data_IF_336511980064
#
_entry.id   IF_336511980064
#
_cell.length_a   1.000
_cell.length_b   1.000
_cell.length_c   1.000
_cell.angle_alpha   90.00
_cell.angle_beta   90.00
_cell.angle_gamma   90.00
#
_symmetry.space_group_name_H-M   'P 1'
#
loop_
_entity.id
_entity.type
_entity.pdbx_description
1 polymer ?
#
# COMPACT_ATOMS: atom_id res chain seq x y z
N UNK A 1 -23.00 -15.61 50.09
CA UNK A 1 -21.79 -15.70 50.49
C UNK A 1 -20.91 -14.65 49.63
N UNK A 2 -20.07 -13.91 50.17
CA UNK A 2 -19.40 -12.70 49.06
C UNK A 2 -17.91 -13.55 48.37
N UNK A 3 -17.82 -12.62 47.24
CA UNK A 3 -16.80 -12.76 46.84
C UNK A 3 -16.37 -11.16 45.78
N UNK A 4 -15.46 -10.73 46.19
CA UNK A 4 -15.02 -9.33 46.12
C UNK A 4 -13.79 -9.62 45.85
N UNK A 5 -12.97 -8.88 44.14
CA UNK A 5 -11.99 -8.40 43.98
C UNK A 5 -11.93 -8.20 42.51
N UNK A 6 -12.23 -6.96 42.51
CA UNK A 6 -11.58 -5.15 42.99
C UNK A 6 -10.19 -5.65 41.99
N UNK A 7 -9.94 -4.62 40.97
CA UNK A 7 -8.22 -4.28 40.82
C UNK A 7 -7.77 -4.43 39.28
N UNK A 8 -7.60 -3.90 38.34
CA UNK A 8 -6.91 -3.54 37.39
C UNK A 8 -6.97 -2.73 35.98
N UNK A 9 -6.72 -1.15 36.40
CA UNK A 9 -5.76 0.07 36.54
C UNK A 9 -5.76 0.13 35.15
N UNK A 10 -6.36 1.18 34.34
CA UNK A 10 -5.95 2.58 33.38
C UNK A 10 -3.89 1.92 33.01
N UNK A 11 -4.08 2.45 31.76
CA UNK A 11 -2.65 2.58 30.97
C UNK A 11 -3.16 3.79 29.95
N UNK A 12 -3.78 4.63 30.40
CA UNK A 12 -3.43 5.90 29.56
C UNK A 12 -1.71 6.81 30.01
N UNK A 13 -1.25 6.81 28.82
CA UNK A 13 0.01 7.76 28.44
C UNK A 13 0.64 6.50 27.70
N UNK A 14 1.49 7.84 26.94
CA UNK A 14 1.57 8.58 26.68
C UNK A 14 1.97 9.80 24.96
N UNK A 15 1.40 10.72 24.78
CA UNK A 15 1.83 11.23 23.77
C UNK A 15 3.00 12.18 23.74
N UNK A 16 3.65 12.34 22.59
CA UNK A 16 4.81 13.31 21.96
C UNK A 16 5.89 12.98 22.41
N UNK A 17 6.82 12.85 21.74
CA UNK A 17 7.89 13.96 21.14
C UNK A 17 9.00 12.78 20.32
N UNK A 18 9.11 13.88 19.51
CA UNK A 18 10.23 13.32 18.61
C UNK A 18 10.37 13.13 17.32
N UNK A 19 10.18 15.10 16.64
CA UNK A 19 10.43 15.72 15.12
C UNK A 19 12.27 15.73 15.73
N UNK A 20 12.86 14.61 14.16
CA UNK A 20 14.31 14.76 14.23
C UNK A 20 15.82 14.55 15.17
N UNK A 21 16.38 13.18 14.58
CA UNK A 21 17.90 13.16 15.35
C UNK A 21 18.37 11.80 14.25
N UNK A 22 19.21 11.95 13.13
CA UNK A 22 20.23 11.42 12.90
C UNK A 22 20.67 9.91 13.34
N UNK A 23 20.78 9.10 12.28
CA UNK A 23 21.28 8.24 12.10
C UNK A 23 22.05 7.13 13.36
N UNK A 24 22.07 5.64 13.28
CA UNK A 24 22.66 4.63 13.96
C UNK A 24 22.32 3.89 12.45
N UNK A 25 23.57 3.54 11.78
CA UNK A 25 24.31 3.03 10.23
C UNK A 25 24.67 1.62 11.43
N UNK A 26 23.37 0.29 11.45
CA UNK A 26 24.01 -0.87 11.97
C UNK A 26 23.44 -2.07 10.50
N UNK A 27 24.02 -2.27 9.32
CA UNK A 27 24.44 -3.14 9.17
C UNK A 27 23.55 -4.68 9.08
N UNK A 28 22.37 -4.62 8.64
CA UNK A 28 21.55 -5.67 8.94
C UNK A 28 20.87 -5.22 7.38
N UNK A 29 21.62 -6.29 6.57
CA UNK A 29 21.33 -6.14 4.77
C UNK A 29 20.38 -7.56 4.95
N UNK A 30 19.10 -7.01 5.67
CA UNK A 30 17.89 -7.42 4.73
C UNK A 30 18.24 -7.31 3.26
N UNK A 31 18.32 -8.09 2.33
CA UNK A 31 18.68 -8.64 1.21
C UNK A 31 17.48 -8.19 1.33
N UNK A 32 16.97 -6.60 0.52
CA UNK A 32 15.66 -5.94 0.19
C UNK A 32 15.83 -7.08 -1.35
N UNK A 33 14.97 -7.75 -1.17
CA UNK A 33 14.54 -8.26 -2.67
C UNK A 33 13.58 -7.20 -3.81
N UNK A 34 14.58 -6.44 -4.35
CA UNK A 34 14.04 -5.48 -5.19
C UNK A 34 14.49 -6.50 -5.87
N UNK A 35 12.68 -6.85 -6.73
CA UNK A 35 12.37 -7.82 -7.46
C UNK A 35 13.09 -7.09 -8.68
N UNK A 36 14.28 -7.15 -9.10
CA UNK A 36 14.71 -6.86 -10.18
C UNK A 36 14.25 -7.02 -11.12
N UNK A 37 13.74 -5.91 -11.75
CA UNK A 37 13.33 -5.79 -13.30
C UNK A 37 12.22 -6.27 -13.10
N UNK A 38 11.06 -6.49 -12.80
CA UNK A 38 9.59 -6.83 -13.25
C UNK A 38 9.40 -5.50 -14.39
N UNK A 39 9.62 -5.36 -15.69
CA UNK A 39 9.03 -4.69 -16.93
C UNK A 39 8.46 -3.69 -16.41
N UNK A 40 9.23 -2.76 -16.31
CA UNK A 40 8.52 -1.04 -16.47
C UNK A 40 8.00 -1.21 -17.96
N UNK A 41 7.21 -2.23 -18.59
CA UNK A 41 6.75 -2.00 -20.23
C UNK A 41 6.25 -0.93 -19.65
N UNK A 42 6.08 -0.13 -21.29
CA UNK A 42 5.36 1.16 -21.20
C UNK A 42 3.97 0.67 -21.05
N UNK A 43 3.76 2.12 -19.74
CA UNK A 43 2.45 1.83 -19.15
C UNK A 43 1.45 1.92 -20.26
N UNK A 44 0.37 0.88 -19.74
CA UNK A 44 -1.16 0.65 -20.77
C UNK A 44 -1.17 2.25 -21.44
N UNK A 45 -1.49 2.23 -22.97
CA UNK A 45 -2.00 3.13 -23.02
C UNK A 45 -3.93 3.41 -23.53
N UNK A 46 -4.09 4.56 -23.60
CA UNK A 46 -5.23 4.48 -24.24
C UNK A 46 -5.81 4.46 -25.83
N UNK A 47 -6.96 4.17 -25.87
CA UNK A 47 -7.19 3.73 -27.60
C UNK A 47 -7.85 5.37 -28.17
N UNK A 48 -7.09 6.22 -29.33
CA UNK A 48 -8.19 7.38 -29.52
C UNK A 48 -9.09 7.78 -28.90
N UNK A 49 -9.37 8.62 -28.76
CA UNK A 49 -10.93 9.71 -27.83
C UNK A 49 -10.98 8.89 -26.46
N UNK A 50 -10.30 8.48 -26.18
CA UNK A 50 -10.06 8.20 -24.50
C UNK A 50 -9.06 8.01 -23.57
N UNK A 51 -9.45 9.18 -22.42
CA UNK A 51 -8.38 9.90 -21.01
C UNK A 51 -8.00 8.61 -20.09
N UNK A 52 -7.15 8.81 -20.03
CA UNK A 52 -6.01 8.15 -18.94
C UNK A 52 -6.18 8.39 -17.39
N UNK A 53 -6.91 7.49 -16.68
CA UNK A 53 -6.49 7.98 -15.36
C UNK A 53 -6.16 6.74 -14.28
N UNK A 54 -5.24 7.23 -13.12
CA UNK A 54 -4.47 5.85 -12.28
C UNK A 54 -5.72 6.17 -11.29
N UNK A 55 -6.07 5.12 -10.62
CA UNK A 55 -6.37 4.41 -9.70
C UNK A 55 -5.81 3.12 -8.98
N UNK A 56 -5.52 3.43 -7.03
CA UNK A 56 -4.51 1.94 -6.62
C UNK A 56 -5.99 1.49 -5.97
N UNK A 57 -6.32 0.00 -6.60
CA UNK A 57 -6.84 -0.61 -6.43
C UNK A 57 -6.44 -1.65 -4.98
N UNK A 58 -7.50 -2.00 -4.47
CA UNK A 58 -6.80 -3.22 -3.03
C UNK A 58 -7.46 -4.39 -3.91
N UNK A 59 -6.45 -5.53 -4.63
CA UNK A 59 -6.15 -6.78 -4.80
C UNK A 59 -5.87 -7.94 -4.30
N UNK A 60 -6.36 -8.79 -4.38
CA UNK A 60 -5.89 -10.34 -4.13
C UNK A 60 -4.86 -10.66 -4.60
N UNK A 61 -3.73 -10.44 -4.04
CA UNK A 61 -1.85 -11.01 -4.45
C UNK A 61 -1.46 -11.20 -3.59
N UNK A 62 -0.61 -12.39 -4.09
CA UNK A 62 0.72 -12.49 -3.28
C UNK A 62 0.20 -13.56 -2.51
N UNK A 63 0.09 -13.58 -1.15
CA UNK A 63 -0.45 -14.43 0.24
C UNK A 63 -1.89 -13.62 1.00
N UNK A 64 -1.89 -12.43 -0.03
CA UNK A 64 -3.45 -11.77 0.85
C UNK A 64 -3.51 -10.89 0.14
N UNK A 65 -3.68 -9.54 0.20
CA UNK A 65 -3.94 -8.46 -0.64
C UNK A 65 -2.73 -7.58 -0.70
N UNK A 66 -2.98 -6.46 -1.43
CA UNK A 66 -1.96 -5.37 -1.93
C UNK A 66 -2.67 -4.36 -2.57
N UNK A 67 -1.34 -3.66 -3.27
CA UNK A 67 -1.71 -2.48 -3.67
C UNK A 67 -1.52 -2.49 -5.10
N UNK A 68 -2.83 -2.38 -6.32
CA UNK A 68 -2.64 -2.12 -7.58
C UNK A 68 -2.54 -1.14 -8.12
N UNK A 69 -1.79 -0.22 -8.78
CA UNK A 69 -2.10 1.13 -9.43
C UNK A 69 -2.52 0.22 -10.87
N UNK A 70 -3.84 0.17 -11.06
CA UNK A 70 -4.28 0.48 -12.23
C UNK A 70 -4.69 1.53 -12.96
N UNK A 71 -4.45 1.46 -14.66
CA UNK A 71 -4.93 2.57 -15.57
C UNK A 71 -6.30 2.04 -15.91
N UNK A 72 -6.95 3.08 -16.12
CA UNK A 72 -8.51 3.16 -16.42
C UNK A 72 -8.61 4.29 -17.64
N UNK A 73 -9.66 4.01 -19.05
CA UNK A 73 -9.59 4.56 -19.72
C UNK A 73 -10.93 5.12 -19.47
N UNK A 74 -11.11 6.72 -20.06
CA UNK A 74 -12.46 6.71 -20.00
C UNK A 74 -12.70 7.80 -21.00
N UNK A 75 -14.29 7.66 -21.55
CA UNK A 75 -14.51 9.02 -22.98
C UNK A 75 -15.75 10.02 -22.18
N UNK A 76 -15.75 9.78 -21.26
CA UNK A 76 -17.02 10.08 -20.18
C UNK A 76 -18.50 9.51 -20.39
N UNK A 77 -18.42 8.11 -21.55
CA UNK A 77 -19.72 7.40 -21.35
C UNK A 77 -19.56 5.86 -21.54
N UNK A 78 -18.34 5.69 -21.41
CA UNK A 78 -16.95 4.00 -21.45
C UNK A 78 -16.18 4.21 -20.76
N UNK A 79 -16.18 3.30 -19.70
CA UNK A 79 -14.91 2.64 -19.04
C UNK A 79 -14.24 1.32 -19.02
N UNK A 80 -13.13 0.83 -19.74
CA UNK A 80 -12.21 0.49 -19.40
C UNK A 80 -10.94 0.16 -18.69
N UNK A 81 -10.85 -1.02 -17.82
CA UNK A 81 -9.48 -1.27 -17.72
C UNK A 81 -7.98 -1.49 -18.66
N UNK A 82 -7.14 -0.40 -18.85
CA UNK A 82 -6.66 -0.64 -19.95
C UNK A 82 -5.34 -1.23 -19.36
N UNK A 83 -4.80 -1.50 -18.01
CA UNK A 83 -4.24 -2.36 -17.62
C UNK A 83 -3.22 -2.08 -15.98
N UNK A 84 -2.65 -3.07 -15.84
CA UNK A 84 -1.90 -2.69 -14.07
C UNK A 84 -0.09 -1.93 -14.79
N UNK A 85 -0.38 -0.88 -13.93
CA UNK A 85 0.65 0.02 -14.05
C UNK A 85 1.96 -0.85 -13.10
N UNK A 86 1.38 -0.75 -11.72
CA UNK A 86 1.93 -1.37 -10.76
C UNK A 86 1.54 -2.34 -9.65
N UNK A 87 2.27 -3.41 -8.76
CA UNK A 87 1.85 -3.94 -7.55
C UNK A 87 2.55 -3.84 -6.72
N UNK A 88 1.85 -3.77 -5.50
CA UNK A 88 2.90 -3.65 -4.59
C UNK A 88 2.20 -5.03 -3.23
N UNK A 89 2.24 -5.75 -2.58
CA UNK A 89 2.68 -6.61 -1.60
C UNK A 89 1.89 -5.99 0.16
N UNK A 90 0.78 -5.72 0.42
CA UNK A 90 1.09 -5.56 1.57
C UNK A 90 -0.26 -5.20 2.25
N UNK A 91 -0.24 -4.58 3.05
CA UNK A 91 -1.94 -3.49 3.77
C UNK A 91 -2.09 -2.78 2.63
N UNK A 92 -3.47 -2.66 2.17
CA UNK A 92 -4.28 -1.48 1.33
C UNK A 92 -4.23 0.19 1.94
N UNK A 93 -4.27 0.89 1.34
CA UNK A 93 -4.58 2.18 2.07
C UNK A 93 -5.97 2.58 2.14
#
# INVERSE_FOLDING_TARGET
MRVKILGGLLAMGLLSVGCGGAVEDVNAAVPSTELTSQEQGLAPSCAPGYTAYDIWDCERMCTGYGNALNRYCTNGTDEYLAGNIRKVCGACY
#
